data_IF_182136883077
#
_entry.id   IF_182136883077
#
_cell.length_a   1.000
_cell.length_b   1.000
_cell.length_c   1.000
_cell.angle_alpha   90.00
_cell.angle_beta   90.00
_cell.angle_gamma   90.00
#
_symmetry.space_group_name_H-M   'P 1'
#
loop_
_entity.id
_entity.type
_entity.pdbx_description
1 polymer ?
#
# COMPACT_ATOMS: atom_id res chain seq x y z
N UNK A 1 -61.38 30.87 45.32
CA UNK A 1 -60.08 31.48 45.61
C UNK A 1 -58.37 30.57 46.20
N UNK A 2 -57.50 30.06 45.53
CA UNK A 2 -57.09 29.94 44.35
C UNK A 2 -55.70 28.81 44.68
N UNK A 3 -55.64 27.74 43.54
CA UNK A 3 -54.81 26.75 44.25
C UNK A 3 -53.04 27.01 43.35
N UNK A 4 -52.22 27.25 44.17
CA UNK A 4 -50.96 26.90 43.46
C UNK A 4 -50.76 26.03 43.20
N UNK A 5 -49.98 26.17 41.38
CA UNK A 5 -49.85 25.05 40.83
C UNK A 5 -47.82 25.60 40.05
N UNK A 6 -47.52 25.35 40.88
CA UNK A 6 -45.98 25.44 40.27
C UNK A 6 -45.73 24.24 39.46
N UNK A 7 -45.34 24.81 37.86
CA UNK A 7 -45.02 23.70 37.01
C UNK A 7 -43.14 23.09 36.93
N UNK A 8 -42.92 21.90 37.12
CA UNK A 8 -42.20 21.66 37.33
C UNK A 8 -41.42 20.82 35.93
N UNK A 9 -40.27 22.13 35.57
CA UNK A 9 -39.57 21.47 34.18
C UNK A 9 -38.65 20.41 34.37
N UNK A 10 -39.24 19.28 33.86
CA UNK A 10 -38.30 18.05 33.73
C UNK A 10 -37.12 18.05 32.38
N UNK A 11 -35.89 18.69 32.61
CA UNK A 11 -34.93 18.74 31.36
C UNK A 11 -34.42 17.35 31.75
N UNK A 12 -35.17 16.52 30.63
CA UNK A 12 -34.14 14.92 30.35
C UNK A 12 -33.35 15.94 29.34
N UNK A 13 -31.78 15.27 29.72
CA UNK A 13 -30.43 15.95 28.72
C UNK A 13 -29.82 14.73 28.58
N UNK A 14 -30.88 14.10 27.90
CA UNK A 14 -30.24 12.94 26.88
C UNK A 14 -29.47 13.55 25.54
N UNK A 15 -28.28 14.12 25.67
CA UNK A 15 -27.29 14.56 24.43
C UNK A 15 -26.56 13.19 24.12
N UNK A 16 -26.82 13.07 22.91
CA UNK A 16 -26.36 12.22 22.09
C UNK A 16 -24.94 12.92 22.00
N UNK A 17 -23.88 12.38 22.67
CA UNK A 17 -22.21 12.53 22.40
C UNK A 17 -22.09 12.27 20.79
N UNK A 18 -22.16 13.20 20.15
CA UNK A 18 -22.20 13.73 18.84
C UNK A 18 -20.45 13.13 18.76
N UNK A 19 -19.88 11.98 18.35
CA UNK A 19 -18.93 11.95 18.29
C UNK A 19 -18.49 12.57 17.04
N UNK A 20 -17.16 13.29 17.47
CA UNK A 20 -16.59 14.41 15.98
C UNK A 20 -16.71 13.29 15.04
N UNK A 21 -17.23 13.17 13.72
CA UNK A 21 -16.70 12.15 12.74
C UNK A 21 -15.86 13.21 12.21
N UNK A 22 -14.43 13.05 12.24
CA UNK A 22 -12.58 13.25 12.15
C UNK A 22 -12.99 12.82 10.14
N UNK A 23 -12.93 13.56 9.86
CA UNK A 23 -12.62 13.12 8.73
C UNK A 23 -11.60 12.52 7.80
N UNK A 24 -11.05 11.24 7.52
CA UNK A 24 -10.13 10.72 7.25
C UNK A 24 -9.47 11.30 7.15
N UNK A 25 -8.11 11.81 7.73
CA UNK A 25 -6.55 12.37 7.39
C UNK A 25 -6.49 12.16 6.31
N UNK A 26 -6.23 13.04 5.11
CA UNK A 26 -6.01 12.87 3.27
C UNK A 26 -5.05 11.73 3.21
N UNK A 27 -4.10 11.51 4.64
CA UNK A 27 -2.81 10.37 4.80
C UNK A 27 -3.71 9.14 4.68
N UNK A 28 -4.80 9.02 5.39
CA UNK A 28 -5.32 7.50 5.44
C UNK A 28 -6.03 6.99 4.22
N UNK A 29 -6.84 8.23 3.53
CA UNK A 29 -7.14 8.06 1.99
C UNK A 29 -6.26 7.54 1.28
N UNK A 30 -5.15 8.53 0.93
CA UNK A 30 -3.99 8.29 0.10
C UNK A 30 -3.58 6.53 0.40
N UNK A 31 -3.06 6.52 1.31
CA UNK A 31 -2.54 5.08 2.09
C UNK A 31 -3.55 3.87 1.90
N UNK A 32 -4.80 4.18 1.76
CA UNK A 32 -5.96 3.41 1.52
C UNK A 32 -5.77 2.98 -0.12
N UNK A 33 -5.90 3.95 -0.66
CA UNK A 33 -6.04 3.66 -2.42
C UNK A 33 -4.54 2.88 -2.41
N UNK A 34 -3.89 3.80 -2.41
CA UNK A 34 -2.40 3.22 -2.66
C UNK A 34 -2.13 1.56 -2.31
N UNK A 35 -2.77 1.34 -1.12
CA UNK A 35 -2.71 -0.37 -1.01
C UNK A 35 -3.84 -1.18 -1.98
N UNK A 36 -4.51 -0.68 -2.13
CA UNK A 36 -5.77 -0.87 -3.29
C UNK A 36 -5.06 -0.78 -4.51
N UNK A 37 -4.44 -0.05 -5.01
CA UNK A 37 -4.33 0.17 -6.24
C UNK A 37 -2.50 -0.71 -6.50
N UNK A 38 -1.60 -0.93 -5.35
CA UNK A 38 -0.22 -1.77 -5.81
C UNK A 38 -1.40 -3.32 -5.07
N UNK A 39 -2.27 -3.25 -4.65
CA UNK A 39 -2.50 -4.91 -4.81
C UNK A 39 -2.98 -5.64 -6.49
N UNK A 40 -3.87 -4.34 -6.69
CA UNK A 40 -4.20 -4.98 -8.38
C UNK A 40 -2.68 -4.72 -8.79
N UNK A 41 -1.77 -3.95 -8.99
CA UNK A 41 -0.86 -4.13 -9.61
C UNK A 41 0.11 -5.63 -9.22
N UNK A 42 0.06 -6.04 -7.86
CA UNK A 42 0.19 -7.18 -7.74
C UNK A 42 -0.46 -8.18 -8.10
N UNK A 43 -1.35 -8.40 -8.27
CA UNK A 43 -1.91 -9.40 -8.78
C UNK A 43 -1.86 -9.36 -10.10
N UNK A 44 -1.69 -8.79 -10.78
CA UNK A 44 -1.68 -8.27 -12.52
C UNK A 44 -0.26 -8.86 -12.58
N UNK A 45 0.63 -8.21 -12.15
CA UNK A 45 2.01 -8.55 -12.91
C UNK A 45 2.55 -10.18 -11.78
N UNK A 46 1.86 -10.44 -10.69
CA UNK A 46 2.08 -11.91 -10.70
C UNK A 46 1.53 -13.06 -11.78
N UNK A 47 0.68 -12.68 -12.74
CA UNK A 47 0.26 -13.19 -13.62
C UNK A 47 1.26 -13.39 -14.97
N UNK A 48 2.21 -12.42 -14.84
CA UNK A 48 3.07 -12.47 -15.96
C UNK A 48 3.98 -13.31 -15.97
N UNK A 49 4.03 -14.16 -16.96
CA UNK A 49 5.29 -15.25 -17.26
C UNK A 49 6.30 -14.95 -18.33
N UNK A 50 5.96 -14.02 -19.07
CA UNK A 50 7.29 -13.03 -19.79
C UNK A 50 7.81 -12.16 -19.13
N UNK A 51 9.36 -12.52 -19.32
CA UNK A 51 9.90 -11.34 -19.15
C UNK A 51 10.29 -9.98 -19.32
N UNK A 52 9.55 -10.00 -20.68
CA UNK A 52 9.70 -9.17 -21.17
C UNK A 52 8.14 -8.36 -21.23
N UNK A 53 7.47 -9.07 -20.40
CA UNK A 53 5.86 -8.19 -20.35
C UNK A 53 5.58 -7.34 -19.37
N UNK A 54 4.94 -5.97 -19.64
CA UNK A 54 4.73 -5.06 -19.19
C UNK A 54 4.22 -5.07 -17.58
N UNK A 55 5.17 -4.49 -16.59
CA UNK A 55 4.82 -4.51 -15.48
C UNK A 55 3.75 -3.36 -15.12
N UNK A 56 2.71 -3.50 -13.87
CA UNK A 56 1.99 -3.15 -13.67
C UNK A 56 2.38 -1.55 -12.55
N UNK A 57 2.63 -0.43 -12.84
CA UNK A 57 3.16 0.42 -12.07
C UNK A 57 2.80 0.79 -10.35
N UNK A 58 3.82 0.43 -9.57
CA UNK A 58 3.04 0.66 -7.91
C UNK A 58 3.23 2.25 -7.86
N UNK A 59 2.33 2.73 -6.61
CA UNK A 59 2.10 4.08 -6.55
C UNK A 59 2.57 3.73 -5.23
N UNK A 60 3.32 5.29 -4.65
CA UNK A 60 3.77 5.54 -3.59
C UNK A 60 2.72 6.01 -2.62
N UNK A 61 2.88 5.25 -1.01
CA UNK A 61 1.98 4.81 0.02
C UNK A 61 1.57 6.78 0.40
N UNK A 62 2.06 7.32 0.15
CA UNK A 62 1.37 8.69 0.62
C UNK A 62 0.86 9.47 0.01
N UNK A 63 1.00 9.58 -1.60
CA UNK A 63 0.83 10.49 -2.48
C UNK A 63 -0.10 9.97 -3.90
N UNK A 64 -0.28 8.69 -3.64
CA UNK A 64 -1.00 8.02 -4.54
C UNK A 64 -0.43 8.38 -5.98
N UNK A 65 0.91 8.82 -6.00
CA UNK A 65 1.10 8.67 -7.77
C UNK A 65 2.37 7.36 -7.79
N UNK A 66 2.16 7.18 -9.22
CA UNK A 66 3.60 6.25 -10.07
C UNK A 66 4.66 6.28 -9.20
N UNK A 67 5.41 5.48 -9.31
CA UNK A 67 6.62 5.97 -8.62
C UNK A 67 7.44 5.94 -9.89
N UNK A 68 8.11 7.28 -9.78
CA UNK A 68 8.83 7.80 -11.10
C UNK A 68 9.96 7.08 -11.62
N UNK A 69 10.90 5.93 -10.81
CA UNK A 69 12.27 5.44 -11.44
C UNK A 69 11.48 3.74 -11.58
N UNK A 70 9.95 3.54 -11.58
CA UNK A 70 9.68 2.19 -12.01
C UNK A 70 10.14 1.75 -13.24
N UNK A 71 10.39 0.10 -12.68
CA UNK A 71 10.99 -0.46 -14.00
C UNK A 71 9.78 -0.77 -14.66
N UNK A 72 9.99 -0.74 -16.59
CA UNK A 72 8.71 -0.68 -17.54
C UNK A 72 8.28 -2.58 -17.28
N UNK A 73 9.29 -3.36 -17.42
CA UNK A 73 9.31 -4.78 -17.20
C UNK A 73 10.33 -5.51 -16.43
N UNK A 74 9.87 -6.73 -15.88
CA UNK A 74 10.58 -7.68 -15.23
C UNK A 74 11.82 -7.84 -15.08
N UNK A 75 12.13 -8.28 -16.42
CA UNK A 75 14.07 -8.37 -16.79
C UNK A 75 14.76 -6.90 -16.17
N UNK A 76 13.81 -5.83 -16.76
CA UNK A 76 14.46 -4.59 -15.99
C UNK A 76 15.05 -4.32 -15.11
N UNK A 77 14.55 -4.65 -13.69
CA UNK A 77 14.87 -5.31 -12.51
C UNK A 77 16.41 -5.36 -12.00
N UNK A 78 16.85 -6.41 -12.76
CA UNK A 78 17.96 -6.81 -13.09
C UNK A 78 19.01 -6.10 -13.39
N UNK A 79 18.70 -5.31 -14.44
CA UNK A 79 19.43 -4.72 -15.03
C UNK A 79 19.70 -2.52 -14.61
N UNK A 80 18.43 -2.73 -13.31
CA UNK A 80 18.89 -1.43 -12.65
C UNK A 80 20.53 -1.21 -11.71
N UNK A 81 20.85 -0.27 -12.01
CA UNK A 81 21.89 0.17 -10.88
C UNK A 81 21.60 0.26 -9.42
N UNK A 82 22.19 0.04 -8.73
CA UNK A 82 21.69 -0.22 -6.78
C UNK A 82 21.63 1.22 -6.46
N UNK A 83 21.50 2.55 -7.09
CA UNK A 83 21.25 3.56 -6.28
C UNK A 83 19.44 3.81 -7.04
N UNK A 84 19.07 2.86 -8.11
CA UNK A 84 18.01 3.27 -8.91
C UNK A 84 17.10 2.02 -8.03
N UNK A 85 17.70 0.91 -7.59
CA UNK A 85 17.19 0.00 -6.60
C UNK A 85 16.58 0.49 -5.43
N UNK A 86 17.77 0.92 -4.43
CA UNK A 86 17.66 1.92 -3.54
C UNK A 86 16.50 3.08 -3.11
N UNK A 87 16.44 3.61 -4.50
CA UNK A 87 15.44 4.71 -4.31
C UNK A 87 13.71 4.14 -4.81
N UNK A 88 13.89 3.13 -5.59
CA UNK A 88 12.58 2.10 -5.81
C UNK A 88 12.54 2.10 -4.15
N UNK A 89 13.12 1.22 -3.25
CA UNK A 89 12.82 0.58 -2.17
C UNK A 89 12.09 1.66 -1.01
N UNK A 90 13.00 3.19 -0.82
CA UNK A 90 12.76 4.08 -0.30
C UNK A 90 11.68 4.44 -0.96
N UNK A 91 11.28 4.87 -2.48
CA UNK A 91 9.71 4.96 -3.23
C UNK A 91 8.18 4.05 -1.98
N UNK A 92 8.98 2.87 -1.90
CA UNK A 92 7.68 1.94 -1.58
C UNK A 92 8.10 1.97 0.50
N UNK A 93 8.78 3.09 0.80
CA UNK A 93 8.98 2.74 2.35
C UNK A 93 9.56 1.60 2.61
N UNK A 94 10.35 0.82 1.99
CA UNK A 94 11.17 -0.04 2.63
C UNK A 94 12.42 0.06 2.74
N UNK A 95 13.01 -0.26 3.40
CA UNK A 95 14.52 -0.02 4.03
C UNK A 95 15.72 -1.21 3.06
N UNK A 96 16.47 -0.23 2.33
CA UNK A 96 17.49 -0.80 1.39
C UNK A 96 18.40 -2.14 2.23
N UNK A 97 17.77 -3.54 1.81
CA UNK A 97 19.17 -3.81 2.48
C UNK A 97 20.56 -3.92 1.49
N UNK A 98 22.00 -4.30 2.38
CA UNK A 98 23.12 -3.83 1.86
C UNK A 98 23.47 -4.56 0.70
N UNK A 99 22.76 -6.02 0.32
CA UNK A 99 23.73 -6.38 -0.76
C UNK A 99 22.33 -6.35 -1.62
N UNK A 100 22.44 -6.25 -2.79
CA UNK A 100 22.19 -5.94 -4.10
C UNK A 100 20.92 -6.77 -4.54
N UNK A 101 21.60 -8.40 -4.29
CA UNK A 101 20.70 -9.47 -4.57
C UNK A 101 19.09 -9.01 -3.27
N UNK A 102 20.00 -8.98 -2.62
CA UNK A 102 18.54 -9.08 -1.64
C UNK A 102 17.47 -7.85 -1.96
N UNK A 103 18.24 -6.57 -2.15
CA UNK A 103 17.46 -5.55 -3.18
C UNK A 103 16.43 -6.28 -4.10
N UNK A 104 17.02 -6.79 -4.82
CA UNK A 104 16.05 -7.10 -6.08
C UNK A 104 15.58 -8.42 -5.75
N UNK A 105 14.94 -9.33 -5.08
CA UNK A 105 14.64 -10.26 -4.24
C UNK A 105 13.82 -9.51 -3.22
N UNK A 106 13.61 -8.50 -2.78
CA UNK A 106 12.74 -7.62 -2.47
C UNK A 106 11.78 -6.87 -3.06
N UNK A 107 12.21 -6.15 -3.91
CA UNK A 107 11.27 -5.43 -5.07
C UNK A 107 10.99 -6.47 -6.23
N UNK A 108 11.39 -7.60 -6.42
CA UNK A 108 10.93 -8.44 -6.83
C UNK A 108 9.36 -9.07 -6.41
N UNK A 109 9.70 -9.59 -4.87
CA UNK A 109 8.22 -9.61 -4.26
C UNK A 109 7.09 -8.04 -3.66
N UNK A 110 7.72 -7.28 -3.92
CA UNK A 110 7.05 -5.99 -3.66
C UNK A 110 6.18 -6.16 -4.99
N UNK A 111 6.59 -6.30 -6.06
CA UNK A 111 6.27 -6.60 -7.45
C UNK A 111 4.98 -7.42 -7.84
N UNK A 112 5.27 -8.18 -6.62
CA UNK A 112 4.17 -9.58 -7.24
C UNK A 112 4.95 -10.57 -8.47
N UNK A 113 6.46 -10.39 -8.55
CA UNK A 113 6.80 -11.12 -9.43
C UNK A 113 7.49 -12.53 -8.35
N UNK A 114 6.87 -13.49 -9.03
CA UNK A 114 7.36 -14.70 -7.96
C UNK A 114 8.54 -15.18 -8.51
N UNK A 115 9.92 -15.24 -8.07
CA UNK A 115 10.79 -16.30 -7.71
C UNK A 115 10.01 -17.64 -7.96
N UNK A 116 9.74 -18.37 -8.77
CA UNK A 116 9.49 -19.86 -8.36
C UNK A 116 11.33 -20.23 -8.68
N UNK A 117 11.34 -20.19 -7.42
CA UNK A 117 12.81 -20.78 -6.52
C UNK A 117 11.95 -22.51 -6.97
N UNK A 118 12.80 -23.03 -7.95
CA UNK A 118 12.37 -24.49 -8.36
C UNK A 118 12.96 -24.96 -7.37
N UNK A 119 11.48 -25.47 -6.85
CA UNK A 119 11.83 -26.82 -5.55
C UNK A 119 12.43 -27.88 -6.60
N UNK A 120 14.09 -28.03 -6.85
CA UNK A 120 14.54 -29.58 -6.85
C UNK A 120 13.89 -29.98 -5.98
N UNK A 121 12.60 -30.77 -6.41
CA UNK A 121 12.17 -32.19 -6.34
C UNK A 121 13.33 -33.15 -5.77
N UNK A 122 14.19 -33.47 -5.35
CA UNK A 122 15.14 -34.25 -5.71
C UNK A 122 14.66 -35.53 -4.88
N UNK A 123 13.84 -36.25 -5.81
CA UNK A 123 13.90 -37.64 -5.96
C UNK A 123 14.82 -38.50 -6.49
N UNK A 124 15.43 -38.86 -5.40
CA UNK A 124 16.59 -40.30 -5.37
C UNK A 124 16.83 -40.92 -4.17
#
# INVERSE_FOLDING_TARGET
MERSVKPTAKTDISTPLIRPSIPPSPHRHHQHLARTWNKVARDYNSNITDAEAPLAPLVHPDTNKTIKDFPFHAESVNSLPDVELDRLLVALKCAPPAARNNKIRVLWTLFGLVLEEEEEEEKA
#
